data_IF_601296528866
#
_entry.id   IF_601296528866
#
_cell.length_a   1.000
_cell.length_b   1.000
_cell.length_c   1.000
_cell.angle_alpha   90.00
_cell.angle_beta   90.00
_cell.angle_gamma   90.00
#
_symmetry.space_group_name_H-M   'P 1'
#
loop_
_entity.id
_entity.type
_entity.pdbx_description
1 polymer ?
#
# COMPACT_ATOMS: atom_id res chain seq x y z
N UNK A 1 10.18 -6.16 -11.48
CA UNK A 1 9.41 -5.53 -11.51
C UNK A 1 9.66 -4.03 -12.69
N UNK A 2 8.65 -4.07 -13.32
CA UNK A 2 8.93 -3.22 -14.27
C UNK A 2 9.03 -1.62 -13.96
N UNK A 3 9.62 -0.70 -14.82
CA UNK A 3 10.63 0.59 -14.66
C UNK A 3 9.45 1.70 -14.79
N UNK A 4 8.40 1.06 -15.27
CA UNK A 4 7.34 2.50 -15.69
C UNK A 4 6.40 2.64 -14.54
N UNK A 5 6.91 1.71 -13.42
CA UNK A 5 6.08 1.86 -11.63
C UNK A 5 7.40 3.36 -10.79
N UNK A 6 8.28 3.39 -11.13
CA UNK A 6 9.28 3.51 -10.54
C UNK A 6 9.36 5.36 -10.83
N UNK A 7 9.44 6.15 -9.79
CA UNK A 7 9.26 7.03 -10.52
C UNK A 7 10.08 8.42 -9.71
N UNK A 8 11.01 9.11 -10.20
CA UNK A 8 11.69 10.26 -9.55
C UNK A 8 11.08 11.21 -8.40
N UNK A 9 11.08 11.68 -7.23
CA UNK A 9 10.08 12.51 -7.20
C UNK A 9 10.87 13.87 -6.50
N UNK A 10 12.17 14.20 -6.76
CA UNK A 10 13.12 14.81 -6.86
C UNK A 10 14.18 14.49 -7.55
N UNK A 11 15.35 15.65 -7.69
CA UNK A 11 16.21 16.11 -8.63
C UNK A 11 17.36 15.72 -8.12
N UNK A 12 17.86 15.08 -6.36
CA UNK A 12 18.72 15.48 -5.48
C UNK A 12 19.37 13.50 -5.29
N UNK A 13 20.37 13.82 -4.80
CA UNK A 13 21.41 12.76 -4.98
C UNK A 13 20.98 12.00 -3.75
N UNK A 14 21.13 10.59 -3.75
CA UNK A 14 21.34 10.02 -2.56
C UNK A 14 22.66 10.12 -1.69
N UNK A 15 22.44 10.08 -0.66
CA UNK A 15 23.77 10.90 0.41
C UNK A 15 24.39 9.32 1.27
N UNK A 16 25.47 9.70 2.11
CA UNK A 16 25.64 8.32 3.02
C UNK A 16 24.30 8.06 4.20
N UNK A 17 23.88 7.44 4.34
CA UNK A 17 22.84 7.23 5.69
C UNK A 17 22.90 5.88 5.83
N UNK A 18 22.24 5.77 7.20
CA UNK A 18 22.09 4.66 8.25
C UNK A 18 21.36 3.67 7.80
N UNK A 19 20.21 3.68 6.95
CA UNK A 19 19.49 2.82 6.37
C UNK A 19 18.47 3.49 5.14
N UNK A 20 17.37 2.90 4.46
CA UNK A 20 16.85 3.34 3.80
C UNK A 20 15.44 3.26 4.37
N UNK A 21 14.79 4.52 4.48
CA UNK A 21 13.59 5.12 4.33
C UNK A 21 12.05 4.59 3.98
N UNK A 22 11.39 3.66 4.01
CA UNK A 22 10.41 3.29 3.44
C UNK A 22 9.16 4.25 4.21
N UNK A 23 8.65 4.86 3.51
CA UNK A 23 6.92 5.43 4.14
C UNK A 23 6.11 5.00 3.44
N UNK A 24 5.35 4.05 3.74
CA UNK A 24 3.86 3.60 3.95
C UNK A 24 2.91 4.15 3.93
N UNK A 25 2.31 4.46 3.04
CA UNK A 25 0.87 5.92 2.62
C UNK A 25 -0.32 4.63 2.78
N UNK A 26 -0.19 4.05 1.35
CA UNK A 26 -1.26 3.37 0.69
C UNK A 26 -1.70 1.87 0.68
N UNK A 27 -0.24 1.05 0.95
CA UNK A 27 -0.12 -0.09 0.47
C UNK A 27 0.53 -0.26 2.14
N UNK A 28 -0.56 -0.63 2.63
CA UNK A 28 -0.83 -0.97 4.02
C UNK A 28 -0.37 -2.57 4.12
N UNK A 29 0.30 -3.23 3.68
CA UNK A 29 0.96 -4.69 4.19
C UNK A 29 2.25 -4.83 3.51
N UNK A 30 2.81 -5.87 4.43
CA UNK A 30 4.71 -6.80 4.02
C UNK A 30 4.28 -7.76 3.00
N UNK A 31 3.52 -7.89 2.48
CA UNK A 31 3.15 -8.85 1.67
C UNK A 31 2.83 -8.48 -0.06
N UNK A 32 3.07 -8.64 -1.47
CA UNK A 32 2.84 -8.34 -2.49
C UNK A 32 3.06 -6.68 -2.73
N UNK A 33 4.36 -5.88 -2.01
CA UNK A 33 4.76 -4.59 -2.00
C UNK A 33 5.38 -4.56 -2.83
N UNK A 34 5.14 -3.93 -4.44
CA UNK A 34 6.54 -3.18 -5.05
C UNK A 34 7.20 -2.36 -4.45
N UNK A 35 6.61 -1.81 -3.89
CA UNK A 35 7.34 0.00 -3.15
C UNK A 35 8.39 -0.94 -1.98
N UNK A 36 7.90 -1.71 -1.47
CA UNK A 36 8.81 -2.33 -0.26
C UNK A 36 9.93 -3.35 -0.48
N UNK A 37 9.38 -4.42 -1.82
CA UNK A 37 10.23 -5.09 -2.55
C UNK A 37 11.88 -3.94 -3.52
N UNK A 38 11.21 -2.75 -3.98
CA UNK A 38 12.11 -2.12 -4.30
C UNK A 38 13.35 -1.22 -3.48
N UNK A 39 12.56 -0.87 -2.23
CA UNK A 39 13.37 -0.76 -0.96
C UNK A 39 14.01 -1.41 0.06
N UNK A 40 13.35 -3.14 -0.46
CA UNK A 40 14.21 -3.81 -0.10
C UNK A 40 15.75 -4.30 -0.61
N UNK A 41 15.43 -4.32 -2.00
CA UNK A 41 16.35 -4.21 -3.20
C UNK A 41 17.26 -3.23 -3.19
N UNK A 42 16.73 -1.97 -2.88
CA UNK A 42 17.62 -0.92 -2.51
C UNK A 42 18.77 -1.09 -1.20
N UNK A 43 18.14 -1.42 -0.14
CA UNK A 43 18.80 -1.51 1.14
C UNK A 43 20.03 -2.87 0.63
N UNK A 44 19.59 -4.03 0.37
CA UNK A 44 20.52 -5.16 0.15
C UNK A 44 21.54 -4.25 -0.49
N UNK A 45 21.44 -3.79 -2.14
CA UNK A 45 22.18 -3.22 -2.98
C UNK A 45 23.29 -2.45 -1.93
N UNK A 46 22.68 -1.32 -1.08
CA UNK A 46 23.78 -0.52 -0.08
C UNK A 46 24.49 -1.43 1.60
N UNK A 47 24.14 -2.61 1.36
CA UNK A 47 24.70 -3.36 2.91
C UNK A 47 23.74 -2.31 4.03
N UNK A 48 22.48 -1.61 3.80
CA UNK A 48 21.62 -0.84 4.74
C UNK A 48 20.84 -1.64 5.31
N UNK A 49 20.13 -1.38 6.40
CA UNK A 49 18.96 -1.87 6.86
C UNK A 49 17.65 -1.02 6.15
N UNK A 50 16.42 -1.45 6.34
CA UNK A 50 15.16 -0.73 5.52
C UNK A 50 14.67 -0.53 6.73
N UNK A 51 14.08 0.49 7.34
CA UNK A 51 12.93 1.01 8.03
C UNK A 51 11.68 1.57 7.48
N UNK A 52 10.65 0.89 8.12
CA UNK A 52 9.59 1.36 7.43
C UNK A 52 8.91 2.24 8.34
N UNK A 53 7.88 3.46 8.14
CA UNK A 53 6.87 4.30 8.85
C UNK A 53 5.46 4.40 8.28
N UNK A 54 4.80 4.25 9.12
CA UNK A 54 3.82 5.39 8.82
C UNK A 54 3.38 6.35 9.75
N UNK A 55 2.48 7.29 8.92
CA UNK A 55 1.96 8.68 9.53
C UNK A 55 0.64 8.69 9.70
N UNK A 56 0.78 8.36 11.20
CA UNK A 56 -1.06 8.14 11.72
C UNK A 56 -1.57 9.73 11.57
N UNK A 57 -2.86 10.25 11.27
CA UNK A 57 -3.17 11.44 11.27
C UNK A 57 -4.54 11.27 12.64
N UNK A 58 -4.85 12.59 13.26
CA UNK A 58 -5.97 12.28 14.36
C UNK A 58 -7.17 12.29 13.27
N UNK A 59 -7.29 12.98 12.32
CA UNK A 59 -8.54 13.68 11.82
C UNK A 59 -8.82 13.44 10.04
N UNK A 60 -8.39 12.11 9.46
CA UNK A 60 -8.45 11.89 8.37
C UNK A 60 -9.59 12.04 7.51
N UNK A 61 -9.94 13.15 6.78
CA UNK A 61 -10.82 13.49 6.31
C UNK A 61 -12.17 13.03 7.13
N UNK A 62 -12.23 13.41 8.56
CA UNK A 62 -13.60 13.05 9.44
C UNK A 62 -13.95 11.57 9.06
N UNK A 63 -12.78 10.11 9.18
CA UNK A 63 -12.97 9.15 9.11
C UNK A 63 -13.44 8.83 10.69
N UNK A 64 -14.60 7.74 10.67
CA UNK A 64 -15.11 7.29 11.87
C UNK A 64 -13.91 6.18 12.45
N UNK A 65 -14.39 6.17 14.02
CA UNK A 65 -13.91 4.85 14.56
C UNK A 65 -13.50 3.77 13.72
N UNK A 66 -14.93 3.37 13.67
CA UNK A 66 -14.49 2.30 12.98
C UNK A 66 -13.38 2.42 12.12
N UNK A 67 -13.19 3.26 10.99
CA UNK A 67 -12.17 3.03 9.72
C UNK A 67 -11.37 3.44 10.34
N UNK A 68 -10.49 3.67 11.94
CA UNK A 68 -9.55 3.89 12.11
C UNK A 68 -9.13 2.61 12.29
N UNK A 69 -9.96 1.90 13.48
CA UNK A 69 -10.27 0.39 13.79
C UNK A 69 -9.13 -0.68 12.88
N UNK A 70 -10.59 -0.51 11.41
CA UNK A 70 -10.50 -1.47 10.47
C UNK A 70 -8.47 -1.00 9.86
N UNK A 71 -8.03 0.12 9.72
CA UNK A 71 -6.88 0.50 8.89
C UNK A 71 -5.98 0.14 10.51
N UNK A 72 -5.58 0.55 11.74
CA UNK A 72 -5.11 0.02 12.18
C UNK A 72 -5.09 -1.49 12.73
N UNK A 73 -5.96 -2.48 12.63
CA UNK A 73 -6.12 -4.26 12.60
C UNK A 73 -5.27 -4.15 11.15
N UNK A 74 -5.73 -3.80 10.59
CA UNK A 74 -4.53 -4.23 8.97
C UNK A 74 -3.25 -3.98 9.44
N UNK A 75 -2.89 -2.65 9.16
CA UNK A 75 -1.41 -1.98 10.00
C UNK A 75 -1.08 -2.83 11.32
N UNK A 76 -1.35 -3.47 11.94
CA UNK A 76 -0.99 -4.43 12.74
C UNK A 76 -0.48 -5.73 11.92
N UNK A 77 -1.25 -6.41 11.21
CA UNK A 77 -0.57 -7.22 10.30
C UNK A 77 0.35 -6.92 9.75
N UNK A 78 0.22 -5.92 9.05
CA UNK A 78 1.48 -5.52 8.25
C UNK A 78 2.46 -4.94 9.39
N UNK A 79 2.66 -4.74 9.98
CA UNK A 79 3.45 -4.58 11.19
C UNK A 79 4.24 -6.30 11.70
N UNK A 80 3.38 -7.47 11.82
CA UNK A 80 3.92 -8.61 12.24
C UNK A 80 4.79 -8.94 10.98
N UNK A 81 3.92 -9.03 10.14
CA UNK A 81 4.65 -9.05 8.30
C UNK A 81 6.17 -8.67 7.94
N UNK A 82 6.36 -7.41 8.48
CA UNK A 82 7.58 -6.74 8.36
C UNK A 82 8.67 -7.41 9.44
N UNK A 83 8.09 -7.65 10.74
CA UNK A 83 8.82 -8.07 11.64
C UNK A 83 9.19 -9.38 11.49
N UNK A 84 8.44 -10.19 10.55
CA UNK A 84 9.26 -11.39 10.48
C UNK A 84 10.15 -11.55 9.18
N UNK A 85 10.33 -10.32 8.82
CA UNK A 85 11.29 -10.14 7.43
C UNK A 85 12.32 -9.31 8.10
N UNK A 86 12.25 -9.09 9.45
CA UNK A 86 13.26 -7.96 10.27
C UNK A 86 13.43 -6.26 9.60
N UNK A 87 12.46 -6.08 9.23
CA UNK A 87 11.74 -5.23 9.58
C UNK A 87 10.92 -4.24 10.19
N UNK A 88 11.65 -3.19 10.78
CA UNK A 88 11.30 -2.20 12.17
C UNK A 88 10.32 -1.45 11.16
N UNK A 89 8.70 -1.77 11.66
CA UNK A 89 7.82 -0.42 11.29
C UNK A 89 7.25 0.24 12.15
N UNK A 90 7.50 1.66 12.15
CA UNK A 90 7.22 2.44 13.12
C UNK A 90 6.45 3.58 13.05
N UNK A 91 5.19 3.27 13.88
CA UNK A 91 4.30 4.20 13.71
C UNK A 91 4.46 6.19 14.29
N UNK A 92 4.34 6.86 13.69
CA UNK A 92 3.99 8.52 14.46
C UNK A 92 3.16 9.30 14.14
N UNK A 93 2.21 9.67 15.19
CA UNK A 93 1.59 10.38 14.91
C UNK A 93 1.77 12.34 14.33
N UNK A 94 1.36 12.51 13.24
CA UNK A 94 1.40 13.86 12.55
C UNK A 94 1.32 13.63 11.31
N UNK A 95 1.77 14.90 10.69
CA UNK A 95 1.78 14.69 8.76
C UNK A 95 2.83 14.85 8.48
N UNK A 96 3.13 14.07 7.33
CA UNK A 96 3.86 13.18 6.44
C UNK A 96 5.16 14.41 6.30
N UNK A 97 4.74 15.59 5.72
CA UNK A 97 5.29 16.44 5.33
C UNK A 97 6.56 16.95 6.64
N UNK A 98 6.31 16.81 8.09
CA UNK A 98 7.06 16.97 9.32
C UNK A 98 8.19 15.62 9.58
N UNK A 99 7.07 14.47 9.83
CA UNK A 99 8.03 13.76 9.98
C UNK A 99 9.07 13.20 9.36
N UNK A 100 8.42 12.80 7.62
CA UNK A 100 9.35 11.93 6.57
C UNK A 100 10.31 12.87 6.91
N UNK A 101 10.71 13.96 6.10
CA UNK A 101 11.85 14.81 6.24
C UNK A 101 12.82 14.69 7.04
N UNK A 102 12.47 14.34 7.90
CA UNK A 102 13.29 14.87 9.74
C UNK A 102 13.96 13.40 9.71
N UNK A 103 12.87 12.06 9.71
CA UNK A 103 13.88 10.74 9.64
C UNK A 103 14.18 10.70 7.98
N UNK A 104 14.35 11.44 7.04
CA UNK A 104 15.32 11.20 6.10
C UNK A 104 16.46 11.80 5.77
N UNK A 105 16.73 12.30 6.95
CA UNK A 105 18.29 13.22 7.06
C UNK A 105 19.25 12.14 7.35
N UNK A 106 18.71 10.87 7.81
CA UNK A 106 19.71 9.82 8.13
C UNK A 106 19.56 8.80 7.29
N UNK A 107 18.76 8.51 6.01
CA UNK A 107 18.10 8.20 5.56
C UNK A 107 19.26 7.78 3.78
N UNK A 108 19.54 6.89 3.37
CA UNK A 108 20.41 7.16 2.08
C UNK A 108 19.58 7.54 1.36
N UNK A 109 18.05 6.78 1.39
CA UNK A 109 17.07 6.87 -0.07
C UNK A 109 15.90 6.78 0.68
N UNK A 110 15.16 7.51 0.24
CA UNK A 110 13.58 7.44 0.75
C UNK A 110 12.82 6.70 -0.12
N UNK A 111 12.03 6.09 0.23
CA UNK A 111 11.14 5.12 -1.08
C UNK A 111 9.47 5.25 -0.09
N UNK A 112 8.78 5.55 -1.32
CA UNK A 112 7.54 5.86 -1.03
C UNK A 112 6.59 5.15 -1.90
N UNK A 113 5.29 4.71 -0.97
CA UNK A 113 4.57 4.28 -1.77
C UNK A 113 3.19 5.41 -2.28
N UNK A 114 2.46 4.79 -2.86
CA UNK A 114 1.28 5.56 -4.18
C UNK A 114 0.29 5.63 -3.56
N UNK A 115 -0.32 6.96 -2.88
CA UNK A 115 -1.87 7.21 -2.82
C UNK A 115 -1.92 8.33 -4.10
N UNK A 116 -3.24 8.24 -4.81
CA UNK A 116 -3.47 8.95 -5.65
C UNK A 116 -4.70 9.99 -5.63
N UNK A 117 -5.02 10.12 -4.16
CA UNK A 117 -6.07 11.52 -3.74
C UNK A 117 -5.10 12.70 -3.77
N UNK A 118 -5.71 13.59 -3.86
CA UNK A 118 -5.18 15.22 -4.26
C UNK A 118 -4.51 15.66 -3.52
N UNK A 119 -5.11 15.15 -1.51
CA UNK A 119 -3.84 15.53 -0.41
C UNK A 119 -3.44 14.55 -0.31
N UNK A 120 -3.16 12.99 -0.69
CA UNK A 120 -2.18 12.34 -1.00
C UNK A 120 -0.65 12.56 -1.79
N UNK A 121 -1.35 13.00 -2.85
CA UNK A 121 -0.35 13.33 -3.56
C UNK A 121 0.39 15.01 -3.34
N UNK A 122 -0.33 15.66 -2.89
CA UNK A 122 0.14 17.12 -2.22
C UNK A 122 1.17 16.91 -1.00
N UNK A 123 0.92 15.77 0.23
CA UNK A 123 1.75 15.42 0.77
C UNK A 123 3.17 14.48 0.02
N UNK A 124 3.07 13.79 -0.71
CA UNK A 124 4.51 13.18 -1.50
C UNK A 124 5.08 14.33 -2.13
N UNK A 125 4.27 15.08 -2.83
CA UNK A 125 4.76 16.45 -3.64
C UNK A 125 6.00 17.23 -1.99
N UNK A 126 5.42 17.33 -0.94
CA UNK A 126 5.53 18.28 -0.35
C UNK A 126 6.60 17.77 0.76
N UNK A 127 6.66 16.07 1.02
CA UNK A 127 7.89 15.58 1.70
C UNK A 127 9.20 15.30 0.18
N UNK A 128 9.00 15.21 -0.50
CA UNK A 128 10.08 15.36 -1.84
C UNK A 128 10.93 16.33 -1.62
N UNK A 129 10.12 17.94 -1.81
CA UNK A 129 10.80 18.82 -1.84
C UNK A 129 11.03 18.98 -0.24
N UNK A 130 10.76 18.58 0.86
CA UNK A 130 11.58 18.92 1.94
C UNK A 130 12.40 17.84 2.40
N UNK A 131 12.67 16.47 1.91
CA UNK A 131 13.59 15.42 2.10
C UNK A 131 15.24 16.10 1.71
N UNK A 132 15.96 15.42 2.57
CA UNK A 132 17.30 15.95 2.08
C UNK A 132 18.29 15.30 0.74
N UNK A 133 17.84 13.81 1.03
CA UNK A 133 17.61 13.06 0.13
C UNK A 133 17.16 12.14 -1.38
N UNK A 134 17.90 11.63 -2.19
CA UNK A 134 17.13 11.17 -3.49
C UNK A 134 15.59 10.35 -2.85
N UNK A 135 14.89 10.93 -3.44
CA UNK A 135 13.31 10.54 -3.44
C UNK A 135 12.41 9.71 -4.23
N UNK A 136 11.87 8.58 -4.36
CA UNK A 136 11.54 7.76 -5.08
C UNK A 136 9.99 7.10 -4.60
N UNK A 137 9.10 7.39 -5.85
CA UNK A 137 7.64 6.57 -4.98
C UNK A 137 7.62 5.31 -6.56
N UNK A 138 6.98 4.72 -5.82
CA UNK A 138 6.59 3.25 -6.66
C UNK A 138 5.38 2.96 -6.73
N UNK A 139 4.08 2.65 -7.89
CA UNK A 139 3.50 2.61 -8.02
C UNK A 139 2.71 0.95 -7.57
N UNK A 140 2.23 0.51 -6.46
CA UNK A 140 2.11 -0.76 -5.96
C UNK A 140 0.58 -1.21 -6.10
N UNK A 141 -0.56 0.27 -6.14
CA UNK A 141 -1.91 -0.66 -6.22
C UNK A 141 -2.36 -0.87 -7.66
N UNK A 142 -1.96 -0.58 -8.28
CA UNK A 142 -2.51 -0.80 -9.85
C UNK A 142 -2.19 -1.43 -10.94
N UNK A 143 -2.60 -2.45 -11.27
CA UNK A 143 -2.36 -3.72 -12.15
C UNK A 143 -1.06 -2.94 -13.54
N UNK A 144 -1.74 -1.87 -14.45
CA UNK A 144 -0.73 -0.94 -14.87
C UNK A 144 -0.61 0.39 -14.08
N UNK A 145 0.40 1.17 -14.26
CA UNK A 145 0.84 2.46 -13.70
C UNK A 145 -0.16 3.35 -14.40
N UNK A 146 -0.39 4.46 -13.81
CA UNK A 146 -1.64 5.47 -14.22
C UNK A 146 -1.10 6.21 -15.36
N UNK A 147 0.17 6.40 -15.57
CA UNK A 147 1.01 7.29 -16.91
C UNK A 147 0.47 6.23 -17.91
N UNK A 148 1.04 5.00 -17.63
CA UNK A 148 1.18 3.71 -18.77
C UNK A 148 -0.22 3.50 -19.48
N UNK A 149 -1.33 3.62 -18.11
CA UNK A 149 -2.31 3.36 -18.73
C UNK A 149 -3.22 4.49 -19.54
N UNK A 150 -2.84 5.66 -19.48
CA UNK A 150 -3.42 6.84 -20.21
C UNK A 150 -2.78 8.00 -19.69
N UNK A 151 -2.13 9.10 -20.96
CA UNK A 151 -1.57 10.44 -20.05
C UNK A 151 -2.38 11.47 -19.79
N UNK A 152 -3.91 10.96 -20.51
CA UNK A 152 -4.90 11.62 -19.79
C UNK A 152 -6.19 11.34 -18.68
N UNK A 153 -7.19 11.84 -18.10
CA UNK A 153 -7.98 11.74 -17.60
C UNK A 153 -8.97 11.18 -18.71
N UNK A 154 -9.23 9.52 -18.08
CA UNK A 154 -10.71 9.00 -19.08
C UNK A 154 -11.71 8.91 -19.07
N UNK A 155 -12.71 9.28 -19.58
CA UNK A 155 -14.50 10.17 -20.02
C UNK A 155 -14.67 9.05 -19.15
N UNK A 156 -14.65 7.12 -19.13
CA UNK A 156 -15.47 6.15 -18.78
C UNK A 156 -14.85 4.87 -18.89
N UNK A 157 -15.34 3.54 -17.84
CA UNK A 157 -14.36 2.59 -17.85
C UNK A 157 -14.31 2.20 -19.05
N UNK A 158 -15.12 2.25 -20.37
CA UNK A 158 -15.09 1.82 -21.58
C UNK A 158 -14.01 2.25 -22.47
N UNK A 159 -13.65 3.57 -22.27
CA UNK A 159 -12.36 4.24 -22.88
C UNK A 159 -10.96 3.47 -21.95
N UNK A 160 -10.90 3.45 -21.19
CA UNK A 160 -9.87 3.11 -20.24
C UNK A 160 -9.59 1.56 -20.60
N UNK A 161 -10.74 1.16 -20.52
CA UNK A 161 -10.66 -0.69 -21.11
C UNK A 161 -9.88 -0.75 -22.07
N UNK A 162 -10.22 -0.07 -22.97
CA UNK A 162 -9.47 -0.74 -24.71
C UNK A 162 -7.76 -0.34 -24.36
N UNK A 163 -7.30 0.85 -23.57
CA UNK A 163 -5.97 0.87 -23.14
C UNK A 163 -5.30 -0.27 -22.67
N UNK A 164 -5.89 -0.15 -21.64
CA UNK A 164 -5.23 -1.00 -20.27
C UNK A 164 -5.19 -2.70 -20.69
N UNK A 165 -6.34 -3.07 -21.52
CA UNK A 165 -6.62 -4.83 -21.83
C UNK A 165 -5.57 -5.20 -22.56
N UNK A 166 -4.54 -4.60 -23.80
CA UNK A 166 -3.26 -4.78 -24.77
C UNK A 166 -2.46 -4.87 -23.65
N UNK A 167 -2.27 -3.98 -22.58
CA UNK A 167 -1.03 -3.62 -21.70
C UNK A 167 -0.73 -5.10 -20.49
N UNK A 168 -2.23 -5.57 -20.63
CA UNK A 168 -2.02 -6.28 -19.27
C UNK A 168 -1.24 -7.14 -19.11
N UNK A 169 -0.73 -8.56 -19.67
CA UNK A 169 -0.07 -9.50 -19.79
C UNK A 169 1.38 -9.24 -19.63
N UNK A 170 2.20 -7.64 -19.95
CA UNK A 170 3.06 -6.78 -19.33
C UNK A 170 3.49 -6.43 -18.54
N UNK A 171 2.28 -6.60 -17.79
CA UNK A 171 2.25 -5.68 -16.00
C UNK A 171 1.96 -6.62 -15.18
N UNK A 172 1.58 -7.68 -15.65
CA UNK A 172 1.45 -9.18 -14.14
C UNK A 172 2.37 -9.67 -13.63
N UNK A 173 3.53 -9.17 -13.71
CA UNK A 173 4.89 -9.95 -13.27
C UNK A 173 5.34 -9.30 -11.87
N UNK A 174 4.97 -10.59 -10.70
CA UNK A 174 5.26 -9.83 -9.49
C UNK A 174 6.83 -9.81 -9.42
N UNK A 175 7.16 -9.15 -8.66
CA UNK A 175 8.57 -9.28 -8.59
C UNK A 175 9.03 -10.22 -7.22
N UNK A 176 10.01 -10.70 -7.36
CA UNK A 176 10.43 -11.69 -6.25
C UNK A 176 10.98 -10.83 -4.78
N UNK A 177 9.75 -11.14 -3.74
CA UNK A 177 10.29 -11.07 -3.03
C UNK A 177 11.45 -11.56 -2.26
N UNK A 178 12.19 -10.41 -2.35
CA UNK A 178 13.45 -10.20 -1.39
C UNK A 178 13.33 -10.00 -0.04
N UNK A 179 13.99 -10.79 0.46
CA UNK A 179 14.51 -10.46 2.46
C UNK A 179 15.60 -9.66 2.87
N UNK A 180 15.33 -8.73 3.84
CA UNK A 180 16.68 -7.51 3.70
C UNK A 180 17.71 -8.20 4.53
N UNK A 181 19.45 -8.02 3.82
CA UNK A 181 20.05 -8.65 4.65
C UNK A 181 20.44 -8.20 5.93
N UNK A 182 19.87 -6.83 6.25
CA UNK A 182 20.42 -6.67 8.00
C UNK A 182 18.95 -6.13 8.36
N UNK A 183 18.62 -6.31 9.43
CA UNK A 183 17.35 -5.89 10.04
C UNK A 183 17.49 -4.80 11.13
N UNK A 184 16.24 -3.88 10.83
CA UNK A 184 15.96 -2.87 11.25
C UNK A 184 15.15 -3.03 12.87
N UNK A 185 15.17 -4.14 12.79
CA UNK A 185 14.86 -4.59 14.32
C UNK A 185 15.75 -3.69 15.43
N UNK A 186 14.50 -3.06 16.10
CA UNK A 186 15.45 -1.61 17.32
C UNK A 186 16.57 -0.87 16.87
N UNK A 187 16.52 -0.64 15.31
CA UNK A 187 16.96 1.06 14.94
C UNK A 187 16.36 1.79 15.95
N UNK A 188 17.27 2.95 16.32
CA UNK A 188 16.75 4.02 16.74
C UNK A 188 16.64 5.22 15.66
N UNK A 189 15.28 5.67 15.34
CA UNK A 189 15.31 6.34 14.28
C UNK A 189 15.42 7.92 14.80
N UNK A 190 15.61 8.13 15.62
CA UNK A 190 15.17 9.39 16.32
C UNK A 190 16.58 9.97 17.68
N UNK A 191 17.63 9.67 17.21
CA UNK A 191 18.44 9.59 18.47
C UNK A 191 18.89 11.29 19.45
N UNK A 192 17.99 12.29 18.39
CA UNK A 192 18.74 13.27 19.09
C UNK A 192 17.19 14.10 19.08
N UNK A 193 15.96 13.62 19.30
CA UNK A 193 14.55 14.14 19.20
C UNK A 193 13.56 13.75 19.92
N UNK A 194 13.14 14.45 21.56
CA UNK A 194 12.01 14.10 22.04
C UNK A 194 10.73 14.42 21.95
N UNK A 195 10.33 15.30 21.07
CA UNK A 195 8.85 15.51 20.63
C UNK A 195 8.11 14.79 19.68
N UNK A 196 9.40 13.61 18.87
CA UNK A 196 8.84 12.58 18.27
C UNK A 196 8.82 11.54 18.82
N UNK A 197 8.04 10.91 19.33
CA UNK A 197 7.36 9.35 20.26
C UNK A 197 7.14 8.68 19.06
N UNK A 198 7.45 7.23 18.72
CA UNK A 198 6.47 6.64 18.02
C UNK A 198 6.03 5.85 19.14
N UNK A 199 4.34 5.45 18.09
CA UNK A 199 3.16 5.01 18.58
C UNK A 199 3.33 3.51 19.10
N UNK A 200 3.10 3.08 20.62
CA UNK A 200 2.08 1.97 20.47
C UNK A 200 1.05 1.54 19.53
N UNK A 201 0.99 0.42 19.00
CA UNK A 201 0.05 -0.17 18.09
C UNK A 201 -0.84 -0.49 18.68
N UNK A 202 -0.67 -0.93 20.20
CA UNK A 202 -1.99 -2.23 20.75
C UNK A 202 -2.94 -1.05 21.83
N UNK A 203 -1.81 0.24 22.33
CA UNK A 203 -2.30 1.57 23.12
C UNK A 203 -3.36 2.07 21.58
N UNK A 204 -3.09 2.69 20.36
CA UNK A 204 -3.78 2.88 20.10
C UNK A 204 -4.93 2.59 19.26
N UNK A 205 -4.64 0.96 19.19
CA UNK A 205 -5.74 0.21 18.68
C UNK A 205 -6.70 0.26 19.95
N UNK A 206 -6.20 0.56 21.23
CA UNK A 206 -7.75 0.44 22.53
C UNK A 206 -7.93 1.91 22.32
N UNK A 207 -7.43 3.14 22.24
CA UNK A 207 -7.66 4.34 21.69
C UNK A 207 -7.84 4.67 20.79
N UNK A 208 -8.49 4.48 19.75
CA UNK A 208 -8.16 5.48 18.00
C UNK A 208 -8.13 6.57 18.28
N UNK A 209 -7.48 7.25 17.41
CA UNK A 209 -7.17 9.12 17.54
C UNK A 209 -8.92 9.28 17.25
N UNK A 210 -8.89 10.66 17.83
CA UNK A 210 -10.07 11.17 18.09
C UNK A 210 -11.27 11.63 16.88
N UNK A 211 -12.67 10.85 16.93
CA UNK A 211 -13.57 11.60 16.00
C UNK A 211 -15.01 11.24 16.64
N UNK A 212 -15.75 12.09 15.91
CA UNK A 212 -16.73 12.65 16.51
C UNK A 212 -17.50 11.82 17.03
N UNK A 213 -18.02 11.54 18.34
CA UNK A 213 -18.69 10.57 19.04
C UNK A 213 -20.10 10.37 18.54
N UNK A 214 -20.48 11.47 17.93
CA UNK A 214 -21.78 11.14 16.91
C UNK A 214 -22.10 10.28 15.76
N UNK A 215 -20.72 9.62 15.56
CA UNK A 215 -20.85 9.11 14.47
C UNK A 215 -20.36 7.92 14.48
N UNK A 216 -20.52 7.29 15.77
CA UNK A 216 -19.93 6.09 16.13
C UNK A 216 -21.74 5.13 15.87
N UNK A 217 -21.98 5.11 15.07
CA UNK A 217 -22.59 3.65 14.84
C UNK A 217 -21.92 2.64 14.86
N UNK A 218 -22.04 1.21 15.67
CA UNK A 218 -21.46 0.37 16.17
C UNK A 218 -21.97 -0.80 15.13
N UNK A 219 -21.64 -0.24 13.42
CA UNK A 219 -21.92 -1.18 12.84
C UNK A 219 -20.37 -1.97 13.09
N UNK A 220 -20.62 -3.45 13.54
CA UNK A 220 -19.63 -4.07 13.40
C UNK A 220 -19.00 -4.32 11.61
N UNK A 221 -18.05 -4.12 11.19
CA UNK A 221 -17.77 -4.21 9.75
C UNK A 221 -18.11 -5.66 9.68
N UNK A 222 -18.56 -6.00 8.53
CA UNK A 222 -19.28 -7.17 8.25
C UNK A 222 -17.82 -8.12 7.97
N UNK A 223 -16.83 -7.64 7.71
CA UNK A 223 -15.31 -8.26 7.25
C UNK A 223 -14.00 -7.85 7.71
N UNK A 224 -13.41 -8.83 8.19
CA UNK A 224 -12.17 -8.75 8.88
C UNK A 224 -11.19 -8.38 8.09
N UNK A 225 -10.93 -7.10 9.11
CA UNK A 225 -9.66 -6.34 8.39
C UNK A 225 -8.32 -7.39 7.96
N UNK A 226 -7.40 -6.86 7.06
CA UNK A 226 -5.98 -7.57 7.01
C UNK A 226 -6.19 -8.44 5.38
N UNK A 227 -4.68 -8.43 5.04
CA UNK A 227 -4.54 -8.87 4.00
C UNK A 227 -5.19 -10.89 3.78
N UNK A 228 -4.37 -11.47 5.61
CA UNK A 228 -4.86 -12.90 4.97
C UNK A 228 -6.58 -12.86 4.76
N UNK A 229 -7.08 -12.38 5.59
CA UNK A 229 -8.62 -12.29 5.53
C UNK A 229 -8.92 -12.13 4.34
N UNK A 230 -8.51 -10.99 3.57
CA UNK A 230 -9.20 -10.68 2.21
C UNK A 230 -8.55 -11.64 1.03
N UNK A 231 -7.35 -12.13 1.19
CA UNK A 231 -6.79 -13.31 0.31
C UNK A 231 -7.65 -14.76 1.04
N UNK A 232 -7.84 -15.18 1.40
CA UNK A 232 -8.95 -16.38 2.13
C UNK A 232 -10.27 -16.17 1.34
N UNK A 233 -10.82 -15.10 1.40
CA UNK A 233 -12.44 -14.50 1.24
C UNK A 233 -12.43 -14.21 -0.38
N UNK A 234 -10.86 -13.67 -1.34
CA UNK A 234 -11.02 -13.73 -2.55
C UNK A 234 -10.81 -14.91 -3.30
N UNK A 235 -10.44 -15.90 -2.89
CA UNK A 235 -9.94 -17.55 -3.09
C UNK A 235 -11.29 -18.05 -2.95
N UNK A 236 -11.81 -17.73 -1.89
CA UNK A 236 -13.57 -18.51 -2.28
C UNK A 236 -14.07 -17.81 -3.05
N UNK A 237 -14.20 -16.48 -3.30
CA UNK A 237 -15.20 -16.11 -4.16
C UNK A 237 -14.17 -16.26 -5.65
N UNK A 238 -13.27 -16.87 -5.76
CA UNK A 238 -12.92 -17.71 -7.16
C UNK A 238 -13.31 -19.23 -7.11
N UNK A 239 -13.33 -19.64 -6.35
CA UNK A 239 -13.67 -20.77 -6.12
C UNK A 239 -15.25 -21.17 -6.19
N UNK A 240 -15.85 -20.47 -5.25
CA UNK A 240 -17.43 -21.04 -5.16
C UNK A 240 -18.24 -19.81 -6.08
N UNK A 241 -18.17 -18.66 -6.34
CA UNK A 241 -18.63 -17.56 -7.34
C UNK A 241 -18.43 -17.32 -8.02
N UNK A 242 -17.24 -17.22 -8.80
CA UNK A 242 -16.83 -16.73 -10.32
C UNK A 242 -17.89 -16.98 -11.56
N UNK A 243 -18.19 -18.18 -11.52
CA UNK A 243 -18.89 -18.51 -12.43
C UNK A 243 -20.30 -18.30 -12.99
N UNK A 244 -20.45 -17.48 -11.52
CA UNK A 244 -22.16 -16.73 -11.06
C UNK A 244 -22.17 -15.53 -11.52
N UNK A 245 -21.22 -14.57 -10.98
CA UNK A 245 -21.06 -13.15 -10.77
C UNK A 245 -21.15 -12.45 -12.11
N UNK A 246 -21.57 -12.87 -13.15
CA UNK A 246 -21.99 -11.60 -14.16
C UNK A 246 -23.36 -11.28 -14.16
N UNK A 247 -24.26 -12.56 -13.81
CA UNK A 247 -25.40 -12.55 -13.28
C UNK A 247 -25.37 -11.99 -11.69
N UNK A 248 -24.81 -12.24 -11.24
CA UNK A 248 -25.22 -12.03 -9.65
C UNK A 248 -24.71 -10.19 -9.56
N UNK A 249 -23.69 -10.35 -9.37
CA UNK A 249 -23.17 -8.73 -9.44
C UNK A 249 -24.14 -7.50 -9.23
N UNK A 250 -25.45 -7.81 -10.19
CA UNK A 250 -26.14 -6.47 -10.07
C UNK A 250 -27.22 -6.99 -9.30
N UNK A 251 -27.56 -8.16 -8.46
CA UNK A 251 -28.80 -8.55 -7.59
C UNK A 251 -28.60 -7.93 -6.47
N UNK A 252 -28.67 -6.76 -5.68
CA UNK A 252 -28.52 -6.51 -4.60
C UNK A 252 -29.09 -7.83 -3.22
N UNK A 253 -30.01 -8.43 -3.69
CA UNK A 253 -30.30 -9.56 -2.90
C UNK A 253 -28.95 -10.88 -2.37
N UNK A 254 -28.53 -10.77 -3.21
CA UNK A 254 -27.13 -11.62 -3.67
C UNK A 254 -26.05 -11.13 -2.91
N UNK A 255 -25.25 -12.09 -2.62
CA UNK A 255 -24.01 -12.27 -2.36
C UNK A 255 -22.90 -12.56 -3.42
N UNK A 256 -23.34 -11.96 -4.62
CA UNK A 256 -22.75 -11.87 -6.30
C UNK A 256 -21.79 -11.41 -6.27
N UNK A 257 -20.84 -10.96 -5.10
CA UNK A 257 -19.46 -9.95 -5.51
C UNK A 257 -18.21 -10.37 -4.23
N UNK A 258 -16.73 -10.21 -5.12
CA UNK A 258 -15.33 -10.74 -4.51
C UNK A 258 -15.71 -9.70 -3.13
N UNK A 259 -16.17 -8.66 -2.61
CA UNK A 259 -16.11 -7.85 -1.58
C UNK A 259 -14.62 -7.47 -1.28
N UNK A 260 -14.00 -6.91 -2.08
CA UNK A 260 -12.49 -6.64 -2.30
C UNK A 260 -12.11 -5.40 -2.07
N UNK A 261 -13.52 -4.22 -2.14
CA UNK A 261 -13.44 -3.09 -2.13
C UNK A 261 -12.72 -1.85 -1.02
N UNK A 262 -13.21 -2.74 0.46
CA UNK A 262 -12.41 -2.50 1.20
C UNK A 262 -11.10 -2.67 1.47
N UNK A 263 -10.46 -4.04 1.74
CA UNK A 263 -9.10 -4.42 1.22
C UNK A 263 -8.50 -3.49 0.47
N UNK A 264 -8.62 -3.13 -0.95
CA UNK A 264 -7.97 -2.96 -1.90
C UNK A 264 -7.83 -0.97 -1.70
N UNK A 265 -9.06 -0.30 -1.15
CA UNK A 265 -9.41 0.58 -0.42
C UNK A 265 -8.02 1.28 0.64
N UNK A 266 -7.59 0.21 1.51
CA UNK A 266 -6.89 0.58 2.79
C UNK A 266 -5.62 -0.02 2.28
N UNK A 267 -5.29 -0.75 0.93
CA UNK A 267 -4.10 -1.58 0.16
C UNK A 267 -3.65 -3.06 1.26
N UNK A 268 -4.60 -3.10 2.06
CA UNK A 268 -4.54 -4.51 2.65
C UNK A 268 -4.07 -5.85 1.57
N UNK A 269 -4.40 -5.69 0.30
CA UNK A 269 -4.23 -6.45 -0.70
C UNK A 269 -3.88 -5.80 -1.69
N UNK A 270 -2.62 -6.27 -2.82
CA UNK A 270 -2.58 -6.04 -4.08
C UNK A 270 -3.06 -6.66 -5.15
N UNK A 271 -3.85 -5.31 -6.23
CA UNK A 271 -4.81 -5.73 -7.35
C UNK A 271 -4.07 -6.87 -8.21
N UNK A 272 -2.40 -6.57 -8.48
CA UNK A 272 -1.86 -7.85 -8.86
C UNK A 272 -1.58 -9.24 -8.10
N UNK A 273 -1.69 -9.46 -7.15
CA UNK A 273 -1.84 -10.58 -6.28
C UNK A 273 -3.28 -11.23 -6.68
N UNK A 274 -4.27 -10.35 -6.87
CA UNK A 274 -5.26 -10.85 -7.06
C UNK A 274 -5.32 -11.33 -8.35
N UNK A 275 -4.89 -10.71 -9.50
CA UNK A 275 -4.89 -10.99 -10.57
C UNK A 275 -4.07 -13.11 -10.45
N UNK A 276 -2.40 -12.59 -10.14
CA UNK A 276 -1.85 -13.91 -10.07
C UNK A 276 -2.95 -14.65 -9.11
N UNK A 277 -3.90 -14.45 -8.67
CA UNK A 277 -4.80 -15.65 -7.99
C UNK A 277 -5.82 -16.32 -8.91
N UNK A 278 -6.38 -15.70 -9.84
CA UNK A 278 -7.43 -15.44 -10.96
C UNK A 278 -6.48 -16.26 -12.10
N UNK A 279 -5.54 -15.81 -12.64
CA UNK A 279 -4.60 -17.05 -12.96
C UNK A 279 -4.28 -18.31 -12.69
N UNK A 280 -3.90 -18.50 -11.92
CA UNK A 280 -4.04 -19.88 -10.81
C UNK A 280 -4.81 -20.31 -10.85
N UNK A 281 -6.15 -20.06 -10.10
CA UNK A 281 -7.13 -20.87 -10.46
C UNK A 281 -7.62 -21.28 -11.47
N UNK A 282 -7.82 -20.03 -12.45
CA UNK A 282 -8.56 -20.52 -13.68
C UNK A 282 -7.77 -20.75 -14.85
N UNK A 283 -6.45 -20.94 -14.19
CA UNK A 283 -5.28 -21.83 -15.39
C UNK A 283 -5.40 -20.61 -16.71
N UNK A 284 -5.10 -19.32 -16.64
CA UNK A 284 -5.48 -18.53 -17.38
C UNK A 284 -3.66 -18.45 -18.03
N UNK A 285 -3.92 -18.56 -18.95
CA UNK A 285 -2.27 -18.20 -19.59
C UNK A 285 -2.21 -16.87 -20.29
N UNK A 286 -3.33 -16.09 -20.27
CA UNK A 286 -3.18 -14.15 -20.78
C UNK A 286 -4.52 -13.75 -20.28
N UNK A 287 -4.34 -12.79 -19.86
CA UNK A 287 -5.44 -12.10 -19.42
C UNK A 287 -5.84 -11.28 -20.10
N UNK A 288 -5.38 -10.50 -20.98
CA UNK A 288 -5.75 -10.30 -22.27
C UNK A 288 -6.57 -10.89 -23.64
N UNK A 289 -6.60 -12.06 -23.18
CA UNK A 289 -7.91 -12.85 -24.04
C UNK A 289 -8.89 -13.16 -23.08
N UNK A 290 -9.00 -12.63 -21.94
CA UNK A 290 -9.95 -13.11 -20.78
C UNK A 290 -10.93 -11.65 -21.15
N UNK A 291 -11.02 -10.42 -21.68
CA UNK A 291 -11.72 -9.33 -22.10
C UNK A 291 -12.57 -9.53 -22.91
N UNK A 292 -14.12 -9.55 -22.56
CA UNK A 292 -15.57 -9.32 -23.53
C UNK A 292 -14.74 -7.93 -24.15
N UNK A 293 -15.27 -8.03 -25.24
CA UNK A 293 -15.18 -6.84 -25.79
C UNK A 293 -16.71 -6.48 -25.33
N UNK A 294 -17.35 -5.81 -24.34
CA UNK A 294 -18.52 -5.44 -24.31
C UNK A 294 -18.98 -3.94 -24.80
#
# INVERSE_FOLDING_TARGET
>A
MHDARIHECNRKAEQPGHYILYWMQASLRGRSNLALDFAVAAANRRGLPLAAVFCLQDSYLSASKIQYKHLLSGLAEAQADLAEKGIALSIFKGTPEHIIPYLAQQAALTVLDTGYLRHQRAWRTKVAELTPCRTVWVESNLVIPVETASPKEEWSAYTLRRKITPLLDDFIDMATEEVPRHSSLGIDLLPNRSDLTPLSLQDILQNPPGIDPRRMDEQVLSEPPGHRNAIARFRHFVSEQIDTYDNDRNDPLLDGTSRMSGALHFGFVSPLELVTILQKELNLHRLSACTHPG
#
